data_IF_986624903134
#
_entry.id   IF_986624903134
#
_cell.length_a   1.000
_cell.length_b   1.000
_cell.length_c   1.000
_cell.angle_alpha   90.00
_cell.angle_beta   90.00
_cell.angle_gamma   90.00
#
_symmetry.space_group_name_H-M   'P 1'
#
loop_
_entity.id
_entity.type
_entity.pdbx_description
1 polymer ?
#
# COMPACT_ATOMS: atom_id res chain seq x y z
N UNK A 1 -8.32 -9.59 -10.28
CA UNK A 1 -8.16 -7.68 -9.74
C UNK A 1 -9.05 -6.55 -9.71
N UNK A 2 -8.75 -5.64 -8.80
CA UNK A 2 -9.20 -4.77 -8.30
C UNK A 2 -10.59 -4.16 -8.77
N UNK A 3 -10.71 -4.68 -10.04
CA UNK A 3 -12.49 -4.38 -10.88
C UNK A 3 -13.04 -5.48 -11.17
N UNK A 4 -12.90 -6.52 -11.14
CA UNK A 4 -13.93 -7.70 -10.47
C UNK A 4 -15.07 -7.46 -9.98
N UNK A 5 -15.85 -8.24 -10.42
CA UNK A 5 -17.00 -8.79 -9.78
C UNK A 5 -17.03 -8.91 -8.06
N UNK A 6 -16.24 -9.63 -7.57
CA UNK A 6 -15.74 -10.53 -6.19
C UNK A 6 -15.23 -8.83 -5.46
N UNK A 7 -14.42 -8.17 -5.82
CA UNK A 7 -14.12 -6.89 -5.53
C UNK A 7 -15.33 -5.78 -5.50
N UNK A 8 -16.40 -5.74 -5.91
CA UNK A 8 -17.26 -4.61 -5.81
C UNK A 8 -17.61 -3.78 -4.25
N UNK A 9 -17.47 -5.15 -3.52
CA UNK A 9 -17.35 -4.83 -2.10
C UNK A 9 -16.50 -3.63 -1.20
N UNK A 10 -15.24 -3.61 -2.10
CA UNK A 10 -14.49 -2.72 -1.51
C UNK A 10 -14.38 -1.39 -2.56
N UNK A 11 -14.73 -0.04 -1.84
CA UNK A 11 -14.50 0.99 -2.68
C UNK A 11 -13.05 1.38 -2.73
N UNK A 12 -12.25 1.24 -1.95
CA UNK A 12 -10.91 1.90 -1.94
C UNK A 12 -9.88 0.78 -1.75
N UNK A 13 -8.89 1.09 -2.66
CA UNK A 13 -7.70 -0.18 -2.80
C UNK A 13 -6.79 0.67 -1.60
N UNK A 14 -5.40 -0.21 -1.13
CA UNK A 14 -3.88 0.18 -0.96
C UNK A 14 -3.07 -0.47 -0.88
N UNK A 15 -1.78 -0.45 -1.38
CA UNK A 15 -0.65 -1.45 -1.54
C UNK A 15 0.15 -0.71 -1.00
N UNK A 16 1.27 -1.77 -0.28
CA UNK A 16 2.06 -1.68 0.62
C UNK A 16 3.32 -2.88 -0.10
N UNK A 17 3.69 -2.65 -0.88
CA UNK A 17 5.33 -3.83 -1.64
C UNK A 17 6.31 -3.66 -1.05
N UNK A 18 6.67 -2.63 -0.38
CA UNK A 18 7.84 -3.39 0.36
C UNK A 18 8.35 -3.10 2.03
N UNK A 19 9.15 -3.02 2.51
CA UNK A 19 9.67 -3.08 3.88
C UNK A 19 9.53 -1.77 4.38
N UNK A 20 9.87 -0.91 3.88
CA UNK A 20 9.32 0.37 3.94
C UNK A 20 8.52 0.81 3.92
N UNK A 21 7.20 0.38 3.31
CA UNK A 21 5.85 0.18 3.05
C UNK A 21 5.19 0.23 4.91
N UNK A 22 5.52 0.65 5.53
CA UNK A 22 4.99 0.81 6.92
C UNK A 22 4.77 1.08 7.34
N UNK A 23 3.11 1.82 6.95
CA UNK A 23 2.24 2.96 7.50
C UNK A 23 0.96 2.33 6.90
N UNK A 24 0.04 2.89 7.94
CA UNK A 24 -1.73 2.14 7.10
C UNK A 24 -1.90 2.51 5.95
N UNK A 25 -1.47 3.86 5.19
CA UNK A 25 -1.58 4.11 4.04
C UNK A 25 -0.40 5.27 3.27
N UNK A 26 0.32 4.52 2.17
CA UNK A 26 1.08 5.87 1.65
C UNK A 26 0.51 7.21 1.16
N UNK A 27 1.83 7.90 0.87
CA UNK A 27 1.25 9.09 0.16
C UNK A 27 0.42 8.93 -1.64
N UNK A 28 1.06 7.90 -1.99
CA UNK A 28 0.81 7.55 -3.71
C UNK A 28 0.67 6.12 -3.92
N UNK A 29 0.43 5.13 -2.94
CA UNK A 29 0.13 3.71 -3.16
C UNK A 29 -1.51 2.99 -3.09
N UNK A 30 -2.84 4.01 -3.37
CA UNK A 30 -3.68 3.89 -3.02
C UNK A 30 -4.38 4.30 -4.20
N UNK A 31 -5.91 4.21 -3.77
CA UNK A 31 -6.78 4.62 -4.88
C UNK A 31 -8.60 4.36 -4.51
N UNK A 32 -9.50 5.14 -4.98
CA UNK A 32 -10.86 5.18 -4.70
C UNK A 32 -11.42 4.83 -5.83
N UNK A 33 -12.58 4.51 -5.98
CA UNK A 33 -13.43 4.52 -7.03
C UNK A 33 -14.73 4.94 -6.83
N UNK A 34 -15.11 6.36 -7.32
CA UNK A 34 -15.73 7.13 -7.12
C UNK A 34 -17.10 6.59 -7.52
N UNK A 35 -17.61 5.73 -8.34
CA UNK A 35 -18.68 4.80 -9.05
C UNK A 35 -19.13 4.09 -8.10
N UNK A 36 -18.06 3.91 -7.30
CA UNK A 36 -18.88 2.89 -6.22
C UNK A 36 -19.38 3.39 -4.77
N UNK A 37 -18.66 5.07 -4.54
CA UNK A 37 -18.63 5.47 -3.13
C UNK A 37 -18.47 6.79 -3.33
N UNK A 38 -19.12 7.48 -4.64
CA UNK A 38 -19.06 9.16 -4.15
C UNK A 38 -19.25 9.85 -3.40
N UNK A 39 -20.73 9.46 -2.42
CA UNK A 39 -21.10 10.34 -1.33
C UNK A 39 -20.13 10.14 -0.15
N UNK A 40 -19.76 8.83 -0.33
CA UNK A 40 -18.62 8.64 1.29
C UNK A 40 -17.71 9.55 1.01
N UNK A 41 -16.99 9.28 -0.57
CA UNK A 41 -15.52 10.17 -0.75
C UNK A 41 -15.42 11.73 -0.56
N UNK A 42 -16.89 12.07 -0.62
CA UNK A 42 -17.18 13.56 -0.70
C UNK A 42 -16.46 13.74 0.70
N UNK A 43 -17.50 13.04 1.75
CA UNK A 43 -17.38 13.57 3.40
C UNK A 43 -15.99 13.49 3.62
N UNK A 44 -15.26 11.51 3.30
CA UNK A 44 -14.25 11.29 3.55
C UNK A 44 -13.15 12.16 3.43
N UNK A 45 -13.10 12.83 2.69
CA UNK A 45 -12.03 14.00 1.91
C UNK A 45 -12.60 15.67 2.68
N UNK A 46 -13.20 15.87 3.23
CA UNK A 46 -14.19 17.07 3.92
C UNK A 46 -12.88 17.38 4.09
N UNK A 47 -12.57 17.02 4.91
CA UNK A 47 -11.03 17.71 5.87
C UNK A 47 -10.02 18.09 5.11
N UNK A 48 -9.62 17.93 4.21
CA UNK A 48 -8.84 18.51 3.20
C UNK A 48 -9.10 19.74 2.62
N UNK A 49 -10.33 20.30 2.31
CA UNK A 49 -10.83 21.54 2.34
C UNK A 49 -11.19 22.51 3.02
N UNK A 50 -10.57 21.76 4.32
CA UNK A 50 -10.58 23.07 5.53
C UNK A 50 -8.79 23.57 5.54
N UNK A 51 -9.41 24.75 5.60
CA UNK A 51 -7.53 24.99 5.83
C UNK A 51 -6.80 25.07 7.01
N UNK A 52 -7.64 25.51 7.85
CA UNK A 52 -6.76 25.17 9.62
C UNK A 52 -6.70 24.07 9.96
N UNK A 53 -7.27 22.43 9.02
CA UNK A 53 -6.56 21.24 9.07
C UNK A 53 -5.63 21.07 8.64
N UNK A 54 -6.04 21.18 6.99
CA UNK A 54 -4.83 21.18 6.17
C UNK A 54 -3.43 21.85 6.09
N UNK A 55 -3.28 22.71 6.85
CA UNK A 55 -2.15 23.53 7.42
C UNK A 55 -1.58 22.83 8.39
N UNK A 56 -2.15 22.03 9.05
CA UNK A 56 -0.83 21.18 10.18
C UNK A 56 -0.52 20.25 9.82
N UNK A 57 -1.12 19.71 8.57
CA UNK A 57 -0.28 18.61 7.51
C UNK A 57 1.49 18.91 6.61
N UNK A 58 2.19 19.80 6.74
CA UNK A 58 3.09 19.97 5.89
C UNK A 58 4.37 18.98 5.56
N UNK A 59 5.15 19.12 4.37
CA UNK A 59 6.14 18.21 4.14
C UNK A 59 5.19 16.71 3.73
N UNK A 60 6.20 15.36 4.33
CA UNK A 60 6.03 14.37 4.50
C UNK A 60 4.22 14.33 5.23
N UNK A 61 3.60 15.32 5.48
CA UNK A 61 2.28 15.04 6.07
C UNK A 61 1.14 14.55 5.41
N UNK A 62 0.85 14.44 4.54
CA UNK A 62 0.34 13.37 3.59
C UNK A 62 0.24 12.07 3.82
N UNK A 63 1.14 11.45 4.48
CA UNK A 63 0.72 10.04 5.19
C UNK A 63 0.20 10.09 6.47
N UNK A 64 0.70 11.51 7.09
CA UNK A 64 -0.29 11.18 8.66
C UNK A 64 -1.57 11.93 8.32
N UNK A 65 -1.51 12.97 7.63
CA UNK A 65 -3.16 13.13 7.02
C UNK A 65 -4.28 12.27 6.73
N UNK A 66 -3.34 11.24 5.90
CA UNK A 66 -4.42 10.02 5.34
C UNK A 66 -4.31 9.34 6.39
N UNK A 67 -3.77 8.83 7.29
CA UNK A 67 -3.65 7.81 8.68
C UNK A 67 -4.82 8.66 9.75
N UNK A 68 -4.88 10.05 10.05
CA UNK A 68 -5.73 10.72 11.11
C UNK A 68 -7.23 10.83 10.56
N UNK A 69 -7.04 11.22 9.51
CA UNK A 69 -8.49 11.14 8.72
C UNK A 69 -9.36 10.73 7.74
N UNK A 70 -8.57 9.66 7.14
CA UNK A 70 -8.93 8.49 6.25
C UNK A 70 -8.98 7.23 6.19
N UNK A 71 -8.00 6.57 6.91
CA UNK A 71 -7.85 5.69 7.13
C UNK A 71 -9.38 4.89 8.51
N UNK A 72 -9.27 5.42 9.61
CA UNK A 72 -10.58 5.15 10.20
C UNK A 72 -11.70 4.67 8.89
N UNK A 73 -12.14 5.54 8.27
CA UNK A 73 -13.22 5.53 7.19
C UNK A 73 -13.25 4.54 6.17
N UNK A 74 -12.41 4.08 5.71
CA UNK A 74 -12.07 3.32 4.43
C UNK A 74 -11.44 2.07 5.00
N UNK A 75 -10.59 1.63 6.39
CA UNK A 75 -9.98 0.14 6.68
C UNK A 75 -10.64 -1.18 6.60
N UNK A 76 -11.98 -0.97 6.25
CA UNK A 76 -13.28 -2.26 6.23
C UNK A 76 -13.55 -2.42 5.03
N UNK A 77 -13.15 -1.06 4.28
CA UNK A 77 -14.03 -1.15 2.67
C UNK A 77 -12.75 -1.25 1.35
N UNK A 78 -11.43 -0.99 2.52
CA UNK A 78 -10.03 -1.60 1.50
C UNK A 78 -9.85 -3.04 0.97
N UNK A 79 -9.41 -2.83 -0.51
CA UNK A 79 -8.77 -4.03 -0.66
C UNK A 79 -7.26 -3.71 -0.59
N UNK A 80 -6.66 -4.41 -0.07
CA UNK A 80 -5.43 -4.32 0.85
C UNK A 80 -4.65 -5.23 0.40
N UNK A 81 -3.33 -4.82 -0.24
CA UNK A 81 -2.14 -5.93 -0.76
C UNK A 81 -0.80 -5.64 0.43
N UNK A 82 -0.10 -6.12 0.40
CA UNK A 82 0.72 -5.85 1.83
C UNK A 82 1.72 -7.23 1.48
N UNK A 83 3.41 -6.76 1.25
CA UNK A 83 4.29 -8.25 1.34
C UNK A 83 4.91 -8.26 2.50
N UNK A 84 4.50 -7.19 3.67
CA UNK A 84 5.48 -7.14 4.66
C UNK A 84 4.77 -7.10 5.87
N UNK A 85 3.65 -6.21 5.97
CA UNK A 85 2.68 -6.17 7.43
C UNK A 85 1.14 -6.52 7.48
N UNK A 86 1.49 -7.49 6.35
CA UNK A 86 0.17 -8.36 6.34
C UNK A 86 -0.93 -8.89 7.70
N UNK A 87 -0.03 -8.90 8.66
CA UNK A 87 -0.39 -9.91 10.08
C UNK A 87 -0.49 -8.17 11.26
N UNK A 88 -0.06 -7.28 10.65
CA UNK A 88 0.03 -6.26 11.79
C UNK A 88 -1.09 -4.64 11.30
N UNK A 89 -0.99 -4.76 9.45
CA UNK A 89 -1.61 -3.75 9.10
C UNK A 89 -3.12 -3.97 8.44
N UNK A 90 -2.80 -5.66 8.70
CA UNK A 90 -4.09 -6.14 7.53
C UNK A 90 -3.65 -6.42 6.06
N UNK A 91 -4.30 -7.00 5.28
CA UNK A 91 -4.14 -7.45 4.09
C UNK A 91 -3.91 -8.49 3.48
N UNK A 92 -3.85 -8.74 2.21
CA UNK A 92 -3.79 -10.30 1.55
C UNK A 92 -2.37 -10.09 1.03
N UNK A 93 -1.34 -11.09 0.71
CA UNK A 93 -0.35 -11.09 0.00
C UNK A 93 -0.56 -10.86 -1.47
N UNK A 94 0.46 -10.02 -2.16
CA UNK A 94 0.61 -10.00 -3.50
C UNK A 94 0.57 -11.20 -4.35
N UNK A 95 -0.11 -10.45 -5.69
CA UNK A 95 -0.15 -11.80 -6.44
C UNK A 95 0.62 -12.28 -7.31
N UNK A 96 1.95 -12.24 -6.72
CA UNK A 96 3.07 -11.94 -7.63
C UNK A 96 4.80 -11.71 -6.96
N UNK A 97 6.01 -12.33 -7.16
CA UNK A 97 7.00 -12.10 -6.76
C UNK A 97 7.89 -10.99 -7.21
N UNK A 98 8.10 -10.77 -6.55
CA UNK A 98 9.53 -9.69 -6.76
C UNK A 98 10.82 -10.26 -7.13
N UNK A 99 11.40 -10.48 -7.70
CA UNK A 99 12.69 -11.66 -8.71
C UNK A 99 13.53 -10.61 -8.40
N UNK A 100 14.83 -11.34 -7.65
CA UNK A 100 15.83 -10.81 -7.50
C UNK A 100 16.91 -11.06 -8.69
N UNK A 101 17.81 -10.01 -9.23
CA UNK A 101 18.54 -8.77 -8.10
C UNK A 101 17.51 -7.35 -8.92
N UNK A 102 16.49 -7.30 -9.88
CA UNK A 102 15.77 -6.68 -9.90
C UNK A 102 14.76 -6.00 -8.71
N UNK A 103 14.28 -6.95 -8.22
CA UNK A 103 13.49 -5.85 -6.52
C UNK A 103 12.46 -5.39 -6.89
N UNK A 104 11.74 -5.36 -7.94
CA UNK A 104 10.96 -3.91 -8.70
C UNK A 104 9.67 -3.71 -7.85
N UNK A 105 9.57 -3.37 -6.63
CA UNK A 105 8.00 -3.15 -6.03
C UNK A 105 7.45 -1.50 -6.56
N UNK A 106 6.55 -1.70 -6.40
CA UNK A 106 5.50 -0.49 -6.41
C UNK A 106 5.77 0.41 -5.74
N UNK A 107 5.86 1.75 -6.32
CA UNK A 107 5.93 2.91 -5.26
C UNK A 107 7.84 3.10 -5.49
N UNK A 108 8.53 2.39 -6.28
CA UNK A 108 9.85 2.39 -6.60
C UNK A 108 9.86 3.72 -7.66
N UNK A 109 11.15 4.21 -7.48
CA UNK A 109 11.56 5.06 -8.71
C UNK A 109 11.85 3.68 -10.15
N UNK A 110 11.81 4.64 -11.36
CA UNK A 110 11.65 4.07 -12.26
C UNK A 110 13.20 3.46 -12.70
N UNK A 111 13.83 2.86 -13.76
CA UNK A 111 12.96 1.56 -13.98
C UNK A 111 12.72 0.44 -12.78
N UNK A 112 13.77 0.47 -11.91
CA UNK A 112 13.24 -0.20 -10.53
C UNK A 112 14.17 0.29 -9.56
N UNK A 113 14.29 0.02 -8.42
CA UNK A 113 15.37 1.03 -7.72
C UNK A 113 16.90 0.29 -7.17
N UNK A 114 17.36 0.48 -8.35
CA UNK A 114 18.50 -0.14 -8.68
C UNK A 114 19.65 1.13 -7.78
N UNK A 115 19.88 0.84 -6.96
CA UNK A 115 21.52 1.00 -6.26
C UNK A 115 22.56 0.49 -6.96
N UNK A 116 22.65 2.17 -7.96
CA UNK A 116 24.34 1.97 -8.67
C UNK A 116 25.59 2.54 -7.27
N UNK A 117 25.18 1.85 -6.65
CA UNK A 117 26.49 1.79 -5.38
C UNK A 117 26.17 0.78 -4.63
N UNK A 118 27.43 0.33 -4.67
CA UNK A 118 27.71 -1.28 -3.73
C UNK A 118 27.13 -2.73 -3.85
N UNK A 119 27.78 -2.90 -4.67
CA UNK A 119 28.12 -4.34 -4.58
C UNK A 119 27.78 -5.12 -3.10
N UNK A 120 26.54 -5.99 -2.97
CA UNK A 120 26.39 -5.98 -1.41
C UNK A 120 25.32 -7.84 -2.17
N UNK A 121 25.63 -8.78 -1.62
CA UNK A 121 24.58 -9.81 -1.56
C UNK A 121 22.98 -9.58 -1.62
N UNK A 122 22.16 -10.50 -2.03
CA UNK A 122 20.75 -10.22 -1.90
C UNK A 122 20.69 -10.20 -0.22
N UNK A 123 20.06 -8.85 -0.12
CA UNK A 123 19.79 -8.62 1.23
C UNK A 123 18.83 -9.21 1.84
N UNK A 124 19.29 -10.30 2.72
CA UNK A 124 18.38 -11.17 3.84
C UNK A 124 16.79 -10.83 4.08
N UNK A 125 17.17 -9.01 4.86
CA UNK A 125 16.37 -8.43 4.70
C UNK A 125 15.16 -7.95 3.84
N UNK A 126 15.05 -8.47 2.92
CA UNK A 126 14.37 -8.40 1.97
C UNK A 126 13.24 -9.86 1.46
N UNK A 127 13.32 -10.83 2.55
CA UNK A 127 12.35 -12.20 2.25
C UNK A 127 10.99 -11.60 2.86
N UNK A 128 10.05 -11.57 3.02
CA UNK A 128 8.81 -11.33 2.61
C UNK A 128 8.30 -12.97 3.91
N UNK A 129 7.44 -12.09 5.15
CA UNK A 129 7.35 -13.29 6.42
C UNK A 129 6.14 -14.54 5.29
N UNK A 130 6.43 -15.53 6.11
CA UNK A 130 5.26 -16.42 5.46
C UNK A 130 4.01 -16.24 5.81
N UNK A 131 3.65 -15.38 6.71
CA UNK A 131 2.39 -15.17 6.72
C UNK A 131 1.54 -14.12 5.13
N UNK A 132 2.77 -12.83 5.32
CA UNK A 132 2.30 -12.53 3.88
C UNK A 132 2.31 -13.04 2.40
N UNK A 133 3.12 -14.29 2.10
CA UNK A 133 3.06 -15.23 1.41
C UNK A 133 1.95 -15.71 0.89
N UNK A 134 1.51 -16.09 -0.48
CA UNK A 134 0.29 -16.78 -1.34
C UNK A 134 0.36 -17.77 -0.47
N UNK A 135 -1.08 -18.20 -0.48
CA UNK A 135 -1.08 -19.50 0.14
C UNK A 135 -0.31 -20.76 -1.16
N UNK A 136 -0.74 -20.92 -1.97
CA UNK A 136 0.02 -21.56 -3.12
C UNK A 136 1.24 -20.87 -3.30
N UNK A 137 1.97 -20.67 -3.04
CA UNK A 137 3.14 -19.56 -3.04
C UNK A 137 4.11 -19.64 -1.80
N UNK A 138 4.08 -20.49 -1.00
CA UNK A 138 5.22 -19.91 0.02
C UNK A 138 6.71 -19.95 -0.53
N UNK A 139 6.40 -20.94 -1.85
CA UNK A 139 8.66 -20.52 -1.79
C UNK A 139 8.84 -19.12 -2.71
N UNK A 140 7.57 -18.14 -2.88
CA UNK A 140 7.98 -16.57 -3.04
C UNK A 140 8.03 -16.40 -2.09
N UNK A 141 9.50 -15.74 -1.52
CA UNK A 141 10.03 -15.83 -0.29
C UNK A 141 10.94 -13.92 -0.92
N UNK A 142 10.64 -13.74 -1.85
CA UNK A 142 10.53 -12.13 -2.30
C UNK A 142 9.35 -11.45 -3.04
N UNK A 143 8.57 -10.75 -2.25
CA UNK A 143 7.48 -10.13 -1.94
C UNK A 143 7.76 -8.72 -2.22
#
# INVERSE_FOLDING_TARGET
MWLSDKQKKYFFHIVRDNKQHNVAMLGGLWGASPGRARHYLFHIFQPMLVPSIARQYKGAGDQLFLSDNIWQHVKTHALIFDSYNCDTLGGQPFLSQRPVPENCFLGCIRPCCINTTSSGSPNLNNICPPACRPIDHQDWIYC
#
